data_IF_666460969981
#
_entry.id   IF_666460969981
#
_cell.length_a   1.000
_cell.length_b   1.000
_cell.length_c   1.000
_cell.angle_alpha   90.00
_cell.angle_beta   90.00
_cell.angle_gamma   90.00
#
_symmetry.space_group_name_H-M   'P 1'
#
loop_
_entity.id
_entity.type
_entity.pdbx_description
1 polymer ?
#
# COMPACT_ATOMS: atom_id res chain seq x y z
N UNK A 1 29.41 5.28 -33.98
CA UNK A 1 27.92 5.31 -33.72
C UNK A 1 27.23 4.94 -32.57
N UNK A 2 28.14 3.34 -32.30
CA UNK A 2 27.48 3.21 -30.80
C UNK A 2 27.07 4.36 -29.55
N UNK A 3 28.22 5.13 -29.18
CA UNK A 3 28.19 5.71 -28.18
C UNK A 3 26.85 6.92 -28.20
N UNK A 4 26.29 7.18 -29.07
CA UNK A 4 25.55 7.84 -29.14
C UNK A 4 24.14 7.21 -29.08
N UNK A 5 23.85 6.01 -28.94
CA UNK A 5 22.77 5.03 -28.75
C UNK A 5 22.81 4.98 -27.23
N UNK A 6 24.10 4.62 -26.92
CA UNK A 6 24.00 3.96 -25.77
C UNK A 6 23.59 5.27 -24.51
N UNK A 7 24.14 6.38 -24.97
CA UNK A 7 23.64 7.98 -24.40
C UNK A 7 22.01 8.35 -24.39
N UNK A 8 21.70 7.97 -25.07
CA UNK A 8 20.18 8.35 -25.61
C UNK A 8 19.46 7.24 -24.77
N UNK A 9 19.78 6.11 -24.18
CA UNK A 9 18.81 5.01 -23.62
C UNK A 9 18.90 5.22 -22.54
N UNK A 10 19.81 5.73 -21.74
CA UNK A 10 20.32 5.74 -20.25
C UNK A 10 19.36 7.53 -20.23
N UNK A 11 19.70 8.48 -20.88
CA UNK A 11 18.83 9.38 -21.05
C UNK A 11 17.30 9.15 -20.88
N UNK A 12 16.95 8.19 -21.52
CA UNK A 12 14.98 7.82 -21.48
C UNK A 12 14.89 7.22 -19.83
N UNK A 13 15.82 6.03 -19.83
CA UNK A 13 15.76 5.29 -18.27
C UNK A 13 15.97 6.36 -17.09
N UNK A 14 16.71 7.60 -17.28
CA UNK A 14 16.72 8.13 -16.47
C UNK A 14 15.54 9.15 -16.07
N UNK A 15 15.10 10.29 -17.85
CA UNK A 15 13.89 10.25 -16.92
C UNK A 15 12.64 9.81 -17.28
N UNK A 16 12.80 8.21 -17.43
CA UNK A 16 11.53 7.44 -16.90
C UNK A 16 11.81 7.37 -15.33
N UNK A 17 13.03 7.09 -14.88
CA UNK A 17 12.78 7.01 -12.91
C UNK A 17 12.78 8.17 -12.12
N UNK A 18 12.80 10.05 -13.03
CA UNK A 18 12.84 10.85 -12.50
C UNK A 18 11.17 11.40 -12.38
N UNK A 19 10.42 10.55 -13.68
CA UNK A 19 9.14 10.49 -13.31
C UNK A 19 8.48 9.98 -12.40
N UNK A 20 8.92 8.84 -12.43
CA UNK A 20 8.27 7.98 -11.60
C UNK A 20 8.57 8.67 -10.11
N UNK A 21 9.62 9.41 -9.68
CA UNK A 21 9.83 9.60 -8.56
C UNK A 21 8.94 10.90 -8.44
N UNK A 22 8.94 11.71 -9.44
CA UNK A 22 7.97 12.89 -9.22
C UNK A 22 6.48 12.63 -8.79
N UNK A 23 6.08 11.46 -9.35
CA UNK A 23 4.46 11.08 -8.93
C UNK A 23 4.08 11.19 -7.61
N UNK A 24 5.59 10.21 -6.96
CA UNK A 24 4.94 9.99 -5.52
C UNK A 24 4.99 11.11 -4.37
N UNK A 25 5.47 12.71 -4.91
CA UNK A 25 5.15 13.46 -4.47
C UNK A 25 4.48 14.44 -4.25
N UNK A 26 3.39 14.32 -4.98
CA UNK A 26 2.22 14.92 -6.09
C UNK A 26 1.35 13.60 -5.19
N UNK A 27 0.24 14.11 -4.21
CA UNK A 27 -1.13 12.89 -4.37
C UNK A 27 -1.83 12.83 -5.34
N UNK A 28 -2.50 11.62 -5.67
CA UNK A 28 -3.27 11.45 -7.13
C UNK A 28 -3.41 12.26 -7.44
N UNK A 29 -3.74 12.52 -8.90
CA UNK A 29 -4.74 12.85 -9.83
C UNK A 29 -5.60 11.75 -9.71
N UNK A 30 -6.51 12.29 -9.27
CA UNK A 30 -7.71 11.80 -8.71
C UNK A 30 -8.78 12.04 -10.29
N UNK A 31 -8.71 10.75 -11.54
CA UNK A 31 -9.51 11.34 -12.42
C UNK A 31 -10.90 11.37 -11.87
N UNK A 32 -11.57 12.63 -12.41
CA UNK A 32 -12.44 13.55 -11.93
C UNK A 32 -13.91 12.91 -12.62
N UNK A 33 -14.13 10.84 -12.74
CA UNK A 33 -15.03 10.52 -12.79
C UNK A 33 -14.85 8.98 -12.61
N UNK A 34 -14.24 9.24 -11.29
CA UNK A 34 -13.88 7.79 -10.24
C UNK A 34 -15.32 7.95 -9.42
N UNK A 35 -16.43 6.99 -9.94
CA UNK A 35 -17.40 6.78 -9.02
C UNK A 35 -16.79 5.79 -7.93
N UNK A 36 -17.81 6.10 -6.52
CA UNK A 36 -16.87 5.60 -5.32
C UNK A 36 -17.44 3.97 -5.49
N UNK A 37 -17.72 3.47 -6.49
CA UNK A 37 -17.86 2.17 -6.83
C UNK A 37 -16.93 0.78 -7.88
N UNK A 38 -15.96 2.17 -8.37
CA UNK A 38 -14.91 1.91 -9.26
C UNK A 38 -13.68 1.07 -8.40
N UNK A 39 -13.76 -0.25 -8.75
CA UNK A 39 -12.12 -0.59 -8.29
C UNK A 39 -10.88 -0.01 -9.18
N UNK A 40 -10.00 0.60 -8.38
CA UNK A 40 -8.66 0.86 -9.46
C UNK A 40 -7.30 0.73 -8.22
N UNK A 41 -6.57 0.61 -9.07
CA UNK A 41 -5.17 0.18 -8.90
C UNK A 41 -4.73 1.26 -8.10
N UNK A 42 -3.67 1.09 -7.23
CA UNK A 42 -2.75 2.29 -6.07
C UNK A 42 -1.59 1.30 -5.15
N UNK A 43 -0.30 1.92 -6.02
CA UNK A 43 0.50 1.57 -4.85
C UNK A 43 1.27 1.92 -3.70
N UNK A 44 1.45 1.96 -2.83
CA UNK A 44 1.53 2.30 -0.85
C UNK A 44 3.16 2.01 -1.22
N UNK A 45 3.95 3.21 -0.38
CA UNK A 45 4.96 2.90 0.48
C UNK A 45 4.95 2.31 1.40
N UNK A 46 5.56 1.02 2.20
CA UNK A 46 5.61 0.30 2.76
C UNK A 46 7.05 0.10 3.38
N UNK A 47 8.07 0.61 2.55
CA UNK A 47 9.02 0.09 2.75
C UNK A 47 9.98 0.70 3.82
N UNK A 48 8.85 1.67 5.02
CA UNK A 48 9.55 2.03 6.23
C UNK A 48 8.97 0.97 7.41
N UNK A 49 8.15 0.00 7.02
CA UNK A 49 7.28 -1.25 8.03
C UNK A 49 7.98 -2.27 7.50
N UNK A 50 7.94 -2.63 6.27
CA UNK A 50 8.26 -4.09 5.80
C UNK A 50 9.87 -4.15 5.31
N UNK A 51 10.36 -5.29 6.28
CA UNK A 51 11.81 -5.34 5.85
C UNK A 51 12.17 -6.66 5.37
N UNK A 52 10.68 -7.65 5.57
CA UNK A 52 11.46 -9.07 4.97
C UNK A 52 9.90 -9.57 4.09
N UNK A 53 9.91 -10.22 3.04
CA UNK A 53 8.40 -10.84 2.59
C UNK A 53 7.65 -11.50 3.69
N UNK A 54 8.30 -12.22 5.01
CA UNK A 54 7.44 -12.12 6.01
C UNK A 54 6.62 -11.29 6.86
N UNK A 55 7.16 -10.01 7.02
CA UNK A 55 6.19 -8.64 7.02
C UNK A 55 5.59 -7.83 6.26
N UNK A 56 5.73 -8.50 4.96
CA UNK A 56 4.74 -8.19 4.20
C UNK A 56 3.51 -9.22 3.69
N UNK A 57 3.85 -10.55 4.42
CA UNK A 57 2.63 -11.13 4.36
C UNK A 57 2.08 -11.26 5.68
N UNK A 58 2.38 -10.89 6.94
CA UNK A 58 1.70 -10.71 7.92
C UNK A 58 0.95 -9.66 8.36
N UNK A 59 1.68 -8.06 7.18
CA UNK A 59 0.63 -7.11 7.36
C UNK A 59 -0.18 -7.03 6.14
N UNK A 60 -0.31 -7.96 4.91
CA UNK A 60 -0.96 -8.25 3.82
C UNK A 60 -2.32 -8.89 4.87
N UNK A 61 -2.12 -10.19 5.35
CA UNK A 61 -2.84 -10.76 6.16
C UNK A 61 -3.76 -9.68 7.05
N UNK A 62 -3.00 -8.93 8.22
CA UNK A 62 -3.24 -8.25 9.15
C UNK A 62 -4.63 -6.95 7.96
N UNK A 63 -4.50 -6.50 7.17
CA UNK A 63 -5.11 -6.07 6.43
C UNK A 63 -6.67 -6.11 5.81
N UNK A 64 -6.15 -7.64 5.26
CA UNK A 64 -7.41 -8.85 4.73
C UNK A 64 -8.51 -9.00 5.94
N UNK A 65 -7.61 -9.15 7.00
CA UNK A 65 -8.96 -10.00 8.47
C UNK A 65 -9.50 -8.80 8.53
N UNK A 66 -9.04 -7.56 8.71
CA UNK A 66 -9.32 -6.14 9.74
C UNK A 66 -9.90 -5.44 9.11
N UNK A 67 -9.83 -4.92 7.80
CA UNK A 67 -10.09 -3.99 7.02
C UNK A 67 -10.94 -4.34 5.69
N UNK A 68 -12.54 -4.33 6.26
CA UNK A 68 -13.28 -4.66 5.17
C UNK A 68 -13.10 -5.98 4.73
N UNK A 69 -13.52 -6.87 5.61
CA UNK A 69 -12.85 -8.75 5.33
C UNK A 69 -13.41 -9.24 3.89
N UNK A 70 -14.81 -9.30 4.32
CA UNK A 70 -15.09 -9.43 2.77
C UNK A 70 -14.92 -8.94 1.59
N UNK A 71 -14.45 -7.93 1.61
CA UNK A 71 -14.60 -6.98 0.14
C UNK A 71 -12.64 -7.98 -0.47
N UNK A 72 -11.97 -8.73 0.15
CA UNK A 72 -11.39 -9.13 -0.43
C UNK A 72 -11.33 -10.40 -1.54
N UNK A 73 -10.32 -10.56 -2.34
CA UNK A 73 -10.83 -11.54 -3.71
C UNK A 73 -10.48 -12.98 -2.22
N UNK A 74 -8.99 -12.77 -1.40
CA UNK A 74 -9.22 -14.42 -0.74
C UNK A 74 -10.43 -14.21 -0.01
N UNK A 75 -11.82 -13.52 0.29
CA UNK A 75 -12.71 -14.16 0.52
C UNK A 75 -14.24 -14.07 -0.43
N UNK A 76 -13.64 -14.09 -1.57
CA UNK A 76 -14.56 -13.97 -2.94
C UNK A 76 -14.81 -12.25 -3.13
N UNK A 77 -14.40 -12.00 -2.54
CA UNK A 77 -15.19 -9.90 -3.54
C UNK A 77 -14.28 -9.40 -3.61
N UNK A 78 -14.19 -8.30 -4.58
CA UNK A 78 -13.47 -7.67 -5.35
C UNK A 78 -12.20 -7.10 -5.34
N UNK A 79 -11.86 -6.55 -3.74
CA UNK A 79 -10.29 -6.50 -3.57
C UNK A 79 -8.92 -7.27 -3.32
N UNK A 80 -7.87 -6.61 -4.21
CA UNK A 80 -6.61 -7.55 -4.10
C UNK A 80 -5.78 -6.61 -3.96
N UNK A 81 -4.85 -7.43 -3.10
CA UNK A 81 -3.64 -6.99 -2.50
C UNK A 81 -2.05 -7.14 -2.41
N UNK A 82 -0.89 -7.43 -2.95
CA UNK A 82 -0.13 -7.50 -3.62
C UNK A 82 1.52 -6.98 -2.69
N UNK A 83 2.51 -7.52 -2.47
CA UNK A 83 3.73 -6.49 -2.19
C UNK A 83 4.20 -6.82 -3.29
N UNK A 84 4.89 -6.12 -3.59
CA UNK A 84 6.23 -5.76 -4.73
C UNK A 84 7.55 -5.72 -3.91
N UNK A 85 8.40 -6.25 -3.57
CA UNK A 85 9.73 -6.37 -2.77
C UNK A 85 11.09 -5.62 -3.53
N UNK A 86 10.95 -5.37 -4.96
CA UNK A 86 11.62 -4.47 -5.58
C UNK A 86 11.77 -2.90 -5.54
N UNK A 87 10.06 -2.47 -4.94
CA UNK A 87 10.01 -1.50 -4.96
C UNK A 87 9.74 -0.81 -3.36
N UNK A 88 9.54 -2.18 -2.63
CA UNK A 88 9.04 -1.81 -1.20
C UNK A 88 6.99 -1.31 -1.10
N UNK A 89 6.72 -1.91 -1.89
CA UNK A 89 5.36 -0.87 -2.36
C UNK A 89 4.25 -2.46 -1.90
N UNK A 90 2.80 -1.73 -1.63
CA UNK A 90 1.84 -2.80 -1.34
C UNK A 90 0.92 -2.34 -2.82
N UNK A 91 1.04 -2.98 -3.76
CA UNK A 91 -0.05 -2.45 -5.04
C UNK A 91 -1.57 -3.11 -4.34
N UNK A 92 -2.50 -2.16 -4.65
CA UNK A 92 -3.85 -2.64 -3.74
C UNK A 92 -4.76 -2.14 -4.95
N UNK A 93 -6.03 -3.09 -5.56
CA UNK A 93 -6.99 -2.93 -6.24
C UNK A 93 -7.96 -2.62 -5.42
N UNK A 94 -8.90 -1.67 -5.10
CA UNK A 94 -9.98 -1.45 -4.23
C UNK A 94 -10.61 -0.23 -5.03
N UNK A 95 -11.93 -0.42 -4.50
CA UNK A 95 -12.75 1.01 -4.35
C UNK A 95 -12.59 2.18 -3.43
N UNK A 96 -13.00 3.57 -3.49
CA UNK A 96 -12.30 4.67 -2.82
C UNK A 96 -12.37 4.40 -1.52
N UNK A 97 -13.43 3.51 -1.28
CA UNK A 97 -13.59 2.98 0.64
C UNK A 97 -12.33 2.44 1.19
N UNK A 98 -12.66 1.57 0.67
CA UNK A 98 -11.33 0.85 1.29
C UNK A 98 -9.97 1.23 0.75
N UNK A 99 -9.68 1.94 -0.28
CA UNK A 99 -8.67 2.62 -0.37
C UNK A 99 -7.97 3.63 1.01
N UNK A 100 -9.20 4.42 1.51
CA UNK A 100 -8.98 5.25 2.74
C UNK A 100 -9.21 4.37 4.30
N UNK A 101 -9.84 2.91 3.95
CA UNK A 101 -9.76 2.20 5.22
C UNK A 101 -8.43 1.47 5.21
N UNK A 102 -7.31 1.17 4.01
CA UNK A 102 -6.42 0.71 4.22
C UNK A 102 -5.33 1.48 4.86
N UNK A 103 -5.68 3.52 4.06
CA UNK A 103 -4.71 4.35 4.22
C UNK A 103 -4.33 4.84 5.99
N UNK A 104 -5.57 4.08 6.29
CA UNK A 104 -5.84 4.52 8.00
C UNK A 104 -5.63 3.49 8.83
N UNK A 105 -5.23 2.30 8.18
CA UNK A 105 -5.05 1.08 9.20
C UNK A 105 -3.51 1.20 9.36
N UNK A 106 -2.74 1.49 8.07
CA UNK A 106 -1.19 1.66 7.84
C UNK A 106 -1.05 2.83 8.88
N UNK A 107 -1.67 3.74 8.57
CA UNK A 107 -1.29 4.84 9.30
C UNK A 107 -1.13 4.56 11.23
N UNK A 108 -1.94 4.05 11.68
CA UNK A 108 -2.00 2.81 12.97
C UNK A 108 -0.69 2.43 12.71
N UNK A 109 -0.65 1.41 12.24
CA UNK A 109 0.46 0.38 12.19
C UNK A 109 1.77 1.39 12.10
N UNK A 110 1.89 2.39 11.71
CA UNK A 110 3.24 3.43 11.87
C UNK A 110 3.23 4.06 12.78
N UNK A 111 2.22 4.59 13.30
CA UNK A 111 2.34 4.82 14.39
C UNK A 111 2.85 4.03 15.89
N UNK A 112 2.38 2.94 16.25
CA UNK A 112 3.08 1.40 16.55
C UNK A 112 4.44 1.08 16.40
N UNK A 113 4.56 1.38 15.16
CA UNK A 113 5.81 1.04 14.71
C UNK A 113 7.39 2.29 15.30
N UNK A 114 8.12 1.84 16.62
CA UNK A 114 8.89 2.47 16.93
C UNK A 114 10.13 2.55 16.39
N UNK A 115 10.17 1.47 15.37
CA UNK A 115 11.78 1.30 14.51
C UNK A 115 12.15 0.46 14.51
N UNK A 116 12.09 -0.20 15.67
CA UNK A 116 12.88 -1.77 16.05
C UNK A 116 12.29 -2.28 14.33
N UNK A 117 13.00 -3.22 14.25
CA UNK A 117 12.99 -4.73 13.07
C UNK A 117 12.52 -5.84 13.68
N UNK A 118 12.19 -5.77 15.15
CA UNK A 118 11.50 -7.19 16.18
C UNK A 118 10.27 -6.86 16.25
N UNK A 119 9.46 -5.75 15.78
CA UNK A 119 8.41 -5.22 16.49
C UNK A 119 7.00 -4.62 15.90
N UNK A 120 7.34 -5.20 14.11
CA UNK A 120 6.51 -5.08 13.41
C UNK A 120 4.65 -5.82 13.81
N UNK A 121 5.51 -7.37 14.13
CA UNK A 121 4.11 -8.35 14.91
C UNK A 121 3.60 -7.50 16.35
N UNK A 122 4.07 -6.78 16.70
CA UNK A 122 3.50 -6.14 17.99
C UNK A 122 2.82 -4.66 17.58
N UNK A 123 3.15 -4.05 16.85
CA UNK A 123 2.47 -3.00 16.05
C UNK A 123 1.12 -3.18 15.13
N UNK A 124 1.14 -4.60 14.67
CA UNK A 124 0.39 -4.71 13.97
C UNK A 124 -1.24 -5.45 14.82
N UNK A 125 -0.49 -6.15 15.86
CA UNK A 125 -1.50 -6.68 16.80
C UNK A 125 -2.26 -5.20 17.59
N UNK A 126 -1.44 -4.09 18.13
CA UNK A 126 -1.62 -3.27 18.67
C UNK A 126 -2.63 -1.92 17.75
N UNK A 127 -2.14 -2.21 16.39
CA UNK A 127 -2.84 -1.25 15.54
C UNK A 127 -4.12 -1.96 15.32
N UNK A 128 -4.41 -3.73 15.29
CA UNK A 128 -5.45 -4.37 15.44
C UNK A 128 -6.10 -4.27 16.51
N UNK A 129 -6.16 -4.22 17.71
CA UNK A 129 -6.96 -3.91 18.77
C UNK A 129 -7.57 -2.50 18.58
N UNK A 130 -6.47 -1.34 18.10
CA UNK A 130 -6.85 0.00 18.30
C UNK A 130 -8.11 0.05 16.96
N UNK A 131 -7.54 -0.45 15.86
CA UNK A 131 -8.94 -0.90 14.28
C UNK A 131 -10.03 -0.91 15.09
N UNK A 132 -10.52 -2.23 15.76
CA UNK A 132 -11.23 -2.83 16.26
C UNK A 132 -11.99 -2.44 17.30
N UNK A 133 -11.52 -1.54 18.09
CA UNK A 133 -12.39 -0.74 18.85
C UNK A 133 -13.18 0.30 18.70
N UNK A 134 -12.12 1.16 17.44
CA UNK A 134 -13.14 1.82 16.43
C UNK A 134 -14.22 1.86 15.73
N UNK A 135 -14.29 0.47 15.23
CA UNK A 135 -15.37 -0.37 14.53
C UNK A 135 -16.82 -0.95 15.46
N UNK A 136 -16.35 -0.86 16.88
CA UNK A 136 -17.64 -1.39 17.42
C UNK A 136 -18.15 -0.24 18.20
N UNK A 137 -17.60 1.09 18.64
CA UNK A 137 -18.08 2.49 19.25
C UNK A 137 -19.27 2.91 18.10
N UNK A 138 -19.56 2.27 16.36
CA UNK A 138 -20.24 2.50 15.75
C UNK A 138 -21.79 1.83 15.41
N UNK A 139 -21.75 0.89 16.55
CA UNK A 139 -22.91 -0.27 16.32
C UNK A 139 -24.06 -0.13 17.76
#
# INVERSE_FOLDING_TARGET
MAFVVVLAIATLLAAYRVGYERGRRFGPVVPATLNAHSVYDREYDVADIVRSEADATLLINAIQENVEPDSWDSAGGYGEVVYVSKSGTLTLSHVLSGHLSVIRYLGDVREYNTGSAADLEAAVRDANDHWLSRRDVGR
#
